data_IF_188481590436
#
_entry.id   IF_188481590436
#
_cell.length_a   1.000
_cell.length_b   1.000
_cell.length_c   1.000
_cell.angle_alpha   90.00
_cell.angle_beta   90.00
_cell.angle_gamma   90.00
#
_symmetry.space_group_name_H-M   'P 1'
#
loop_
_entity.id
_entity.type
_entity.pdbx_description
1 polymer ?
#
# COMPACT_ATOMS: atom_id res chain seq x y z
N UNK A 1 -14.56 -13.53 4.02
CA UNK A 1 -13.04 -13.82 4.14
C UNK A 1 -12.66 -11.85 4.22
N UNK A 2 -12.18 -11.42 5.67
CA UNK A 2 -11.87 -9.80 5.55
C UNK A 2 -10.29 -9.73 5.19
N UNK A 3 -9.87 -8.76 4.67
CA UNK A 3 -8.77 -8.74 4.10
C UNK A 3 -7.62 -8.04 5.51
N UNK A 4 -7.30 -9.22 5.74
CA UNK A 4 -6.05 -9.50 7.00
C UNK A 4 -4.69 -9.50 6.38
N UNK A 5 -4.08 -8.63 6.64
CA UNK A 5 -2.69 -8.56 5.87
C UNK A 5 -2.07 -7.00 6.61
N UNK A 6 -1.17 -7.36 7.76
CA UNK A 6 0.17 -6.83 7.58
C UNK A 6 0.76 -6.70 9.48
N UNK A 7 2.07 -7.09 9.72
CA UNK A 7 2.49 -8.10 10.41
C UNK A 7 2.38 -7.90 11.39
N UNK A 8 2.86 -8.23 13.01
CA UNK A 8 4.09 -8.46 13.63
C UNK A 8 4.97 -9.87 13.64
N UNK A 9 6.47 -9.34 13.57
CA UNK A 9 7.51 -10.21 13.34
C UNK A 9 8.14 -10.06 14.81
N UNK A 10 8.23 -11.14 15.82
CA UNK A 10 9.08 -11.85 16.72
C UNK A 10 10.35 -12.58 16.16
N UNK A 11 11.34 -11.99 16.44
CA UNK A 11 13.00 -12.39 16.67
C UNK A 11 12.91 -13.09 17.94
N UNK A 12 12.91 -14.28 18.12
CA UNK A 12 13.27 -15.12 19.48
C UNK A 12 14.55 -15.92 18.54
N UNK A 13 15.67 -16.30 19.24
CA UNK A 13 16.94 -17.18 18.46
C UNK A 13 17.19 -17.36 17.05
N UNK A 14 16.67 -15.92 16.54
CA UNK A 14 17.02 -16.49 14.96
C UNK A 14 15.95 -16.61 14.39
N UNK A 15 14.99 -16.83 15.19
CA UNK A 15 13.56 -17.51 13.77
C UNK A 15 12.21 -16.06 13.72
N UNK A 16 11.48 -15.86 12.66
CA UNK A 16 11.00 -14.83 13.09
C UNK A 16 9.66 -15.48 12.67
N UNK A 17 8.96 -15.38 14.11
CA UNK A 17 7.64 -15.76 13.65
C UNK A 17 6.30 -14.44 13.43
N UNK A 18 5.41 -14.92 13.17
CA UNK A 18 4.03 -14.16 12.56
C UNK A 18 3.49 -14.28 13.97
N UNK A 19 3.20 -12.91 14.44
CA UNK A 19 2.08 -12.96 15.79
C UNK A 19 0.46 -12.49 15.94
N UNK A 20 0.30 -11.56 15.15
CA UNK A 20 -1.11 -11.11 14.79
C UNK A 20 -1.22 -10.45 13.11
N UNK A 21 -2.67 -10.73 13.00
CA UNK A 21 -3.39 -10.02 11.73
C UNK A 21 -4.37 -8.43 12.37
N UNK A 22 -4.12 -7.82 11.49
CA UNK A 22 -4.22 -6.35 11.52
C UNK A 22 -5.77 -6.05 10.70
N UNK A 23 -6.87 -5.35 11.32
CA UNK A 23 -8.02 -5.20 10.18
C UNK A 23 -7.27 -3.78 9.87
N UNK A 24 -6.95 -3.63 8.26
CA UNK A 24 -5.97 -2.90 7.32
C UNK A 24 -6.55 -2.40 6.29
N UNK A 25 -8.17 -2.60 6.58
CA UNK A 25 -9.03 -1.70 5.46
C UNK A 25 -9.80 -0.39 5.50
N UNK A 26 -8.87 0.43 5.12
CA UNK A 26 -9.20 2.04 5.45
C UNK A 26 -10.61 2.60 5.34
N UNK A 27 -11.49 2.22 4.47
CA UNK A 27 -13.07 1.98 4.37
C UNK A 27 -13.86 1.57 5.44
N UNK A 28 -13.30 0.29 5.62
CA UNK A 28 -14.39 -0.26 6.49
C UNK A 28 -13.99 0.20 7.87
N UNK A 29 -12.92 0.53 8.02
CA UNK A 29 -12.61 0.91 9.39
C UNK A 29 -13.46 2.44 10.07
N UNK A 30 -14.24 2.80 9.36
CA UNK A 30 -15.23 4.06 9.32
C UNK A 30 -16.26 3.35 9.69
N UNK A 31 -16.47 2.21 8.94
CA UNK A 31 -17.93 1.20 9.45
C UNK A 31 -17.33 0.29 10.56
N UNK A 32 -16.01 0.12 11.10
CA UNK A 32 -16.03 -1.07 12.39
C UNK A 32 -14.95 -0.60 13.01
N UNK A 33 -14.94 1.16 14.09
CA UNK A 33 -14.45 1.73 14.24
C UNK A 33 -13.70 1.54 15.79
N UNK A 34 -14.47 0.53 16.60
CA UNK A 34 -14.36 0.17 17.92
C UNK A 34 -13.84 -0.98 17.39
N UNK A 35 -13.68 -2.21 16.41
CA UNK A 35 -13.21 -3.01 16.06
C UNK A 35 -11.61 -3.08 15.71
N UNK A 36 -11.66 -2.45 15.09
CA UNK A 36 -10.65 -1.42 14.31
C UNK A 36 -9.51 -1.02 15.68
N UNK A 37 -10.25 -0.33 16.64
CA UNK A 37 -9.04 0.01 17.74
C UNK A 37 -8.94 -1.16 18.59
N UNK A 38 -9.72 -2.08 18.93
CA UNK A 38 -9.30 -2.93 19.71
C UNK A 38 -7.96 -3.69 18.90
N UNK A 39 -8.46 -4.32 17.85
CA UNK A 39 -7.26 -5.02 17.25
C UNK A 39 -6.25 -4.81 16.76
N UNK A 40 -6.16 -3.27 16.19
CA UNK A 40 -5.26 -2.86 15.84
C UNK A 40 -3.90 -1.77 16.67
N UNK A 41 -4.44 -1.35 17.54
CA UNK A 41 -4.56 -0.12 18.48
C UNK A 41 -4.45 -1.44 19.77
N UNK A 42 -4.96 -1.32 20.72
CA UNK A 42 -4.84 -2.35 22.07
C UNK A 42 -4.09 -3.84 21.55
N UNK A 43 -4.23 -4.50 20.12
CA UNK A 43 -3.87 -5.50 20.16
C UNK A 43 -1.86 -5.02 20.17
N UNK A 44 -1.74 -4.25 19.50
CA UNK A 44 -0.23 -3.99 19.46
C UNK A 44 0.05 -4.30 21.45
N UNK A 45 -0.48 -3.19 22.28
CA UNK A 45 -0.22 -3.00 23.55
C UNK A 45 -0.29 -4.43 24.11
N UNK A 46 -1.63 -5.48 24.14
CA UNK A 46 -1.29 -6.72 24.32
C UNK A 46 -0.11 -7.60 24.07
N UNK A 47 0.11 -7.21 22.82
CA UNK A 47 1.78 -8.28 22.44
C UNK A 47 2.96 -8.00 23.29
N UNK A 48 3.01 -6.28 23.33
CA UNK A 48 4.09 -5.92 24.16
C UNK A 48 4.34 -6.22 25.25
N UNK A 49 3.02 -5.93 26.19
CA UNK A 49 2.71 -6.24 27.43
C UNK A 49 3.28 -8.20 27.31
N UNK A 50 2.48 -8.85 26.76
CA UNK A 50 2.53 -10.51 26.72
C UNK A 50 4.30 -10.95 27.03
N UNK A 51 4.97 -9.80 26.02
CA UNK A 51 6.35 -10.23 25.66
C UNK A 51 7.28 -9.75 27.51
N UNK A 52 6.78 -9.03 27.58
CA UNK A 52 7.26 -8.30 28.99
C UNK A 52 6.81 -9.18 29.95
N UNK A 53 5.56 -9.29 30.43
CA UNK A 53 5.05 -10.22 31.36
C UNK A 53 6.02 -11.69 31.68
N UNK A 54 6.34 -11.93 30.20
CA UNK A 54 6.81 -13.37 30.42
C UNK A 54 8.39 -13.28 30.33
N UNK A 55 8.83 -12.31 30.54
CA UNK A 55 10.41 -11.47 31.21
C UNK A 55 11.65 -11.66 29.69
N UNK A 56 10.45 -11.51 28.74
CA UNK A 56 11.01 -12.25 27.20
C UNK A 56 11.88 -10.74 26.91
N UNK A 57 12.09 -9.67 27.69
CA UNK A 57 12.48 -8.14 26.62
C UNK A 57 13.72 -8.22 25.99
N UNK A 58 14.79 -9.02 26.43
CA UNK A 58 15.86 -9.18 26.09
C UNK A 58 16.64 -9.91 25.39
N UNK A 59 14.91 -11.18 24.90
CA UNK A 59 15.28 -12.30 23.89
C UNK A 59 14.91 -11.53 22.75
N UNK A 60 14.02 -10.98 22.94
CA UNK A 60 12.82 -10.55 21.89
C UNK A 60 12.96 -9.71 21.25
N UNK A 61 12.85 -9.04 19.73
CA UNK A 61 12.95 -8.53 18.97
C UNK A 61 11.82 -8.26 18.49
N UNK A 62 10.79 -6.63 18.39
CA UNK A 62 9.58 -6.64 17.68
C UNK A 62 9.39 -6.04 16.80
N UNK A 63 9.10 -6.08 15.28
CA UNK A 63 8.43 -5.16 14.33
C UNK A 63 6.81 -4.98 14.71
N UNK A 64 6.81 -3.74 14.10
CA UNK A 64 5.18 -3.27 14.37
C UNK A 64 5.06 -2.48 12.78
N UNK A 65 4.36 -3.29 11.84
CA UNK A 65 3.66 -2.91 10.75
C UNK A 65 2.98 -1.46 11.00
N UNK A 66 3.78 0.09 10.67
CA UNK A 66 3.46 1.24 11.13
C UNK A 66 2.79 1.29 9.44
N UNK A 67 2.75 2.46 8.83
CA UNK A 67 2.03 2.71 7.69
C UNK A 67 1.75 4.30 7.43
N UNK A 68 2.10 4.34 6.14
CA UNK A 68 1.92 5.79 5.42
C UNK A 68 0.47 6.74 5.85
N UNK A 69 -0.84 6.11 6.18
CA UNK A 69 -1.37 6.16 6.68
C UNK A 69 -1.52 7.44 7.85
N UNK A 70 -0.82 7.17 8.71
CA UNK A 70 -0.25 7.91 9.84
C UNK A 70 0.01 9.68 9.69
N UNK A 71 0.54 9.77 8.37
CA UNK A 71 0.51 11.63 7.37
C UNK A 71 -0.42 12.06 7.03
N UNK A 72 -1.75 11.33 6.78
CA UNK A 72 -2.97 11.47 6.65
C UNK A 72 -3.16 12.26 5.71
N UNK A 73 -3.50 13.65 6.68
CA UNK A 73 -3.50 15.55 6.41
C UNK A 73 -2.07 15.92 6.06
N UNK A 74 -0.99 15.50 4.93
CA UNK A 74 0.64 15.38 4.77
C UNK A 74 0.76 16.80 4.83
N UNK A 75 1.78 17.24 5.72
CA UNK A 75 2.33 18.03 6.26
C UNK A 75 3.52 18.59 5.34
N UNK A 76 4.03 17.67 5.34
CA UNK A 76 5.23 17.72 4.37
C UNK A 76 5.55 16.92 3.43
N UNK A 77 6.18 17.48 2.64
CA UNK A 77 6.38 16.09 1.29
C UNK A 77 7.63 16.39 0.62
N UNK A 78 8.52 15.23 0.59
CA UNK A 78 7.92 14.23 0.59
C UNK A 78 8.17 13.36 2.30
N UNK A 79 7.48 12.54 2.83
CA UNK A 79 7.16 12.71 4.58
C UNK A 79 8.65 11.92 4.68
N UNK A 80 9.18 12.13 5.80
CA UNK A 80 10.11 10.88 6.43
C UNK A 80 9.53 11.00 8.06
N UNK A 81 10.97 10.26 8.55
CA UNK A 81 10.78 9.80 10.08
C UNK A 81 10.28 10.79 10.85
N UNK A 82 10.49 12.37 10.67
CA UNK A 82 10.38 13.38 11.13
C UNK A 82 8.79 14.52 10.77
N UNK A 83 8.51 13.87 9.98
CA UNK A 83 7.30 14.38 9.42
C UNK A 83 6.11 14.38 10.38
N UNK A 84 5.57 15.26 10.79
CA UNK A 84 4.27 15.39 11.50
C UNK A 84 3.22 14.32 11.67
N UNK A 85 2.80 13.79 12.22
CA UNK A 85 1.82 12.79 12.13
C UNK A 85 0.09 13.57 11.98
N UNK A 86 -0.80 13.07 10.79
CA UNK A 86 -2.08 13.79 11.17
C UNK A 86 -3.15 12.71 10.23
N UNK A 87 -3.07 11.73 11.30
CA UNK A 87 -4.20 10.72 10.46
C UNK A 87 -5.73 11.48 10.28
N UNK A 88 -5.97 10.42 9.36
CA UNK A 88 -7.34 11.05 8.54
C UNK A 88 -8.21 9.79 8.62
N UNK A 89 -8.05 8.63 9.70
CA UNK A 89 -9.57 7.41 9.12
C UNK A 89 -8.90 6.81 11.27
N UNK A 90 -10.05 6.21 11.51
CA UNK A 90 -10.01 5.29 12.38
C UNK A 90 -8.91 4.90 12.77
N UNK A 91 -8.47 4.08 11.46
CA UNK A 91 -7.47 3.03 10.98
C UNK A 91 -5.85 4.18 11.48
N UNK A 92 -5.95 4.86 10.75
CA UNK A 92 -4.78 5.67 10.85
C UNK A 92 -4.71 6.43 12.67
N UNK A 93 -5.53 6.52 13.29
CA UNK A 93 -6.11 7.04 14.62
C UNK A 93 -5.03 5.39 15.31
N UNK A 94 -5.85 4.69 15.28
CA UNK A 94 -5.26 3.03 15.67
C UNK A 94 -4.03 2.84 15.51
N UNK A 95 -3.61 3.10 14.47
CA UNK A 95 -2.12 2.77 13.88
C UNK A 95 -0.87 3.91 14.45
N UNK A 96 -1.59 4.99 14.71
CA UNK A 96 -0.86 6.02 15.76
C UNK A 96 -0.64 6.13 17.03
N UNK A 97 -1.67 5.36 17.55
CA UNK A 97 -1.73 4.29 19.16
C UNK A 97 -0.64 3.82 19.29
N UNK A 98 -0.32 2.88 18.20
CA UNK A 98 0.25 1.53 18.17
C UNK A 98 1.45 2.07 18.07
N UNK A 99 2.14 3.09 17.13
CA UNK A 99 2.99 3.78 16.90
C UNK A 99 3.91 4.06 18.19
N UNK A 100 3.41 4.77 18.71
CA UNK A 100 3.44 5.78 19.96
C UNK A 100 3.59 4.36 21.46
N UNK A 101 3.01 3.66 21.09
CA UNK A 101 3.09 2.33 22.43
C UNK A 101 4.65 1.58 21.91
N UNK A 102 4.90 1.74 20.78
CA UNK A 102 6.16 0.55 20.50
C UNK A 102 7.34 1.74 20.94
N UNK A 103 7.29 2.93 20.62
CA UNK A 103 7.82 3.87 21.21
C UNK A 103 8.23 3.94 22.78
N UNK A 104 7.18 4.46 23.40
CA UNK A 104 7.03 4.44 24.05
C UNK A 104 7.86 2.96 25.41
N UNK A 105 7.56 1.90 24.89
CA UNK A 105 7.80 0.82 25.45
C UNK A 105 9.63 0.22 24.85
N UNK A 106 10.02 0.52 23.56
CA UNK A 106 11.35 0.93 23.28
C UNK A 106 11.97 1.68 24.54
N UNK A 107 11.60 3.12 25.19
CA UNK A 107 12.05 3.65 25.93
C UNK A 107 11.69 3.69 27.18
N UNK A 108 11.02 3.26 28.07
CA UNK A 108 10.87 2.93 29.18
C UNK A 108 11.60 1.87 29.73
N UNK A 109 11.53 0.30 28.45
CA UNK A 109 11.84 -0.66 28.83
C UNK A 109 12.93 -1.36 28.22
N UNK A 110 13.49 -0.40 27.57
CA UNK A 110 14.93 -1.03 26.75
C UNK A 110 14.73 -2.15 25.92
N UNK A 111 13.34 -2.29 25.55
CA UNK A 111 12.75 -3.38 24.64
C UNK A 111 13.08 -3.07 23.09
N UNK A 112 13.66 -4.54 22.16
CA UNK A 112 14.43 -3.78 20.57
C UNK A 112 13.04 -3.75 20.31
N UNK A 113 12.25 -2.66 19.93
CA UNK A 113 11.16 -2.68 18.97
C UNK A 113 10.80 -1.45 18.42
N UNK A 114 11.05 -1.64 17.12
CA UNK A 114 10.39 -1.02 15.87
C UNK A 114 9.46 -1.03 14.75
N UNK A 115 9.23 0.21 14.48
CA UNK A 115 7.88 0.74 13.91
C UNK A 115 8.82 0.45 12.27
N UNK A 116 7.68 -0.21 11.38
CA UNK A 116 8.29 0.09 10.07
C UNK A 116 7.03 1.27 9.31
N UNK A 117 7.57 2.54 9.13
CA UNK A 117 6.28 3.41 8.72
C UNK A 117 6.41 2.95 6.63
N UNK A 118 5.34 1.94 6.70
CA UNK A 118 5.20 1.54 5.22
C UNK A 118 4.29 2.32 4.55
N UNK A 119 4.87 2.80 3.40
CA UNK A 119 4.07 2.78 2.28
C UNK A 119 3.26 2.29 1.96
N UNK A 120 2.49 2.63 0.56
CA UNK A 120 1.89 1.33 -0.15
C UNK A 120 2.62 0.42 -0.93
N UNK A 121 1.94 -0.67 -0.71
CA UNK A 121 2.70 -1.73 -1.54
C UNK A 121 2.12 -3.17 -1.63
N UNK A 122 2.07 -3.49 -2.63
CA UNK A 122 1.07 -4.62 -3.62
C UNK A 122 1.95 -5.60 -3.89
N UNK A 123 1.08 -6.21 -4.58
CA UNK A 123 1.80 -8.07 -5.28
C UNK A 123 0.50 -8.35 -5.99
N UNK A 124 0.71 -9.80 -6.34
CA UNK A 124 -0.27 -10.82 -7.09
C UNK A 124 -1.10 -11.62 -5.64
N UNK A 125 -0.96 -11.52 -4.49
CA UNK A 125 -1.11 -11.94 -3.36
C UNK A 125 -2.33 -10.78 -2.65
N UNK A 126 -2.14 -9.55 -3.16
CA UNK A 126 -2.82 -8.52 -2.60
C UNK A 126 -4.20 -8.86 -1.98
N UNK A 127 -5.11 -8.65 -0.97
CA UNK A 127 -6.57 -8.31 -1.44
C UNK A 127 -7.32 -7.47 -2.21
N UNK A 128 -8.42 -8.69 -2.73
CA UNK A 128 -9.28 -8.22 -3.77
C UNK A 128 -10.00 -6.82 -3.82
N UNK A 129 -9.87 -6.95 -2.86
CA UNK A 129 -10.58 -5.35 -2.10
C UNK A 129 -9.89 -4.10 -2.24
N UNK A 130 -8.53 -3.90 -2.45
CA UNK A 130 -7.80 -2.73 -2.74
C UNK A 130 -7.80 -2.26 -4.15
N UNK A 131 -7.63 -0.85 -4.05
CA UNK A 131 -7.53 -0.25 -5.23
C UNK A 131 -7.25 -1.11 -6.77
N UNK A 132 -5.68 -1.57 -6.47
CA UNK A 132 -4.60 -2.16 -7.26
C UNK A 132 -5.07 -3.30 -8.01
N UNK A 133 -5.59 -4.02 -7.09
CA UNK A 133 -6.09 -5.55 -7.24
C UNK A 133 -7.20 -5.33 -7.83
N UNK A 134 -8.15 -4.70 -7.52
CA UNK A 134 -9.60 -4.80 -8.41
C UNK A 134 -9.45 -4.27 -9.61
N UNK A 135 -8.11 -3.07 -10.02
CA UNK A 135 -7.77 -2.67 -11.53
C UNK A 135 -7.69 -3.72 -12.42
N UNK A 136 -6.64 -4.57 -11.76
CA UNK A 136 -5.78 -5.43 -12.45
C UNK A 136 -6.58 -6.66 -12.75
N UNK A 137 -7.71 -6.82 -11.39
CA UNK A 137 -8.74 -8.33 -12.30
C UNK A 137 -9.42 -7.64 -12.53
N UNK A 138 -10.28 -6.42 -12.45
CA UNK A 138 -11.05 -6.58 -13.49
C UNK A 138 -10.33 -6.08 -15.02
N UNK A 139 -9.69 -5.43 -15.02
CA UNK A 139 -8.77 -5.42 -16.41
C UNK A 139 -8.75 -6.98 -17.16
N UNK A 140 -8.54 -7.55 -16.58
CA UNK A 140 -8.61 -8.71 -17.01
C UNK A 140 -9.79 -9.95 -17.28
N UNK A 141 -10.94 -9.22 -16.45
CA UNK A 141 -12.12 -9.75 -16.71
C UNK A 141 -12.76 -9.13 -17.84
N UNK A 142 -12.71 -7.95 -18.31
CA UNK A 142 -13.15 -7.17 -19.33
C UNK A 142 -12.33 -7.40 -20.04
N UNK A 143 -11.20 -8.53 -20.52
CA UNK A 143 -10.54 -8.55 -21.58
C UNK A 143 -11.04 -10.28 -22.37
N UNK A 144 -11.51 -10.64 -21.16
CA UNK A 144 -11.99 -12.24 -21.01
C UNK A 144 -13.79 -11.88 -21.85
N UNK A 145 -14.12 -11.11 -21.20
CA UNK A 145 -15.74 -10.63 -21.10
C UNK A 145 -17.07 -10.67 -20.68
N UNK A 146 -16.31 -11.10 -19.43
CA UNK A 146 -17.19 -11.33 -18.68
C UNK A 146 -17.73 -10.38 -17.44
N UNK A 147 -16.88 -9.31 -17.66
CA UNK A 147 -17.41 -8.00 -16.89
C UNK A 147 -17.24 -6.97 -17.75
N UNK A 148 -18.46 -5.83 -17.71
CA UNK A 148 -18.57 -4.82 -18.63
C UNK A 148 -17.52 -3.84 -18.29
N UNK A 149 -17.25 -3.13 -17.46
CA UNK A 149 -16.73 -2.07 -16.54
C UNK A 149 -16.27 -1.98 -15.85
N UNK A 150 -15.06 -1.32 -15.02
CA UNK A 150 -14.41 -1.16 -13.47
C UNK A 150 -15.14 -0.03 -12.83
N UNK A 151 -15.69 -0.01 -11.57
CA UNK A 151 -16.22 1.05 -11.05
C UNK A 151 -15.24 1.09 -10.05
N UNK A 152 -14.88 2.69 -9.99
CA UNK A 152 -14.20 3.15 -9.04
C UNK A 152 -14.51 4.32 -7.98
N UNK A 153 -13.91 4.87 -7.11
CA UNK A 153 -13.85 5.97 -6.66
C UNK A 153 -13.08 7.29 -7.27
N UNK A 154 -11.89 7.89 -5.89
CA UNK A 154 -10.92 8.86 -6.50
C UNK A 154 -10.16 8.73 -7.37
N UNK A 155 -10.24 9.25 -8.90
CA UNK A 155 -9.22 8.62 -9.42
C UNK A 155 -7.59 9.32 -9.54
N UNK A 156 -7.99 10.91 -8.78
CA UNK A 156 -6.59 11.85 -8.85
C UNK A 156 -6.25 11.19 -7.90
N UNK A 157 -6.12 9.99 -6.84
CA UNK A 157 -5.54 10.20 -5.12
C UNK A 157 -4.16 9.74 -6.23
N UNK A 158 -2.90 10.48 -5.41
CA UNK A 158 -1.57 10.08 -5.72
C UNK A 158 -1.02 8.99 -4.93
N UNK A 159 -0.14 8.04 -4.89
CA UNK A 159 0.12 7.08 -3.81
C UNK A 159 1.28 6.88 -4.44
N UNK A 160 2.33 6.38 -3.58
CA UNK A 160 3.65 5.53 -3.46
C UNK A 160 3.54 4.15 -3.23
N UNK A 161 3.84 3.22 -4.65
CA UNK A 161 3.18 2.30 -4.42
C UNK A 161 4.44 1.17 -5.06
N UNK A 162 4.86 0.74 -3.64
CA UNK A 162 6.29 -0.91 -3.89
C UNK A 162 5.91 -2.05 -4.61
N UNK A 163 6.88 -2.64 -4.29
CA UNK A 163 6.67 -4.38 -4.36
C UNK A 163 6.75 -5.13 -2.86
N UNK A 164 5.57 -5.72 -2.70
CA UNK A 164 5.63 -6.41 -0.86
C UNK A 164 7.12 -7.06 -0.71
N UNK A 165 7.61 -7.74 -2.02
CA UNK A 165 8.66 -8.50 -1.49
C UNK A 165 9.95 -7.85 -1.07
N UNK A 166 9.72 -6.77 -1.59
CA UNK A 166 11.30 -5.31 -1.26
C UNK A 166 10.89 -5.24 0.24
N UNK A 167 9.35 -4.70 0.59
CA UNK A 167 9.08 -4.30 1.97
C UNK A 167 9.25 -5.32 3.09
N UNK A 168 9.08 -6.80 2.60
CA UNK A 168 8.98 -7.60 3.67
C UNK A 168 10.30 -8.16 4.48
N UNK A 169 11.59 -8.12 2.96
CA UNK A 169 12.65 -7.43 3.19
C UNK A 169 13.69 -6.69 4.22
N UNK A 170 13.05 -5.26 4.21
CA UNK A 170 13.32 -4.55 4.59
C UNK A 170 12.77 -4.80 6.28
N UNK A 171 12.02 -5.14 6.86
CA UNK A 171 11.33 -5.82 8.07
C UNK A 171 12.12 -6.67 8.80
N UNK A 172 12.63 -7.60 8.18
CA UNK A 172 14.04 -8.45 8.80
C UNK A 172 14.86 -7.54 9.09
N UNK A 173 15.54 -7.10 7.79
CA UNK A 173 17.01 -6.16 8.11
C UNK A 173 16.96 -4.98 9.05
N UNK A 174 15.82 -4.21 9.45
CA UNK A 174 15.48 -3.37 10.53
C UNK A 174 15.72 -4.11 11.64
N UNK A 175 15.50 -5.79 12.07
CA UNK A 175 15.17 -6.31 13.26
C UNK A 175 16.90 -7.05 13.26
N UNK A 176 17.49 -6.97 12.77
CA UNK A 176 18.96 -7.11 12.29
C UNK A 176 19.80 -6.39 13.32
N UNK A 177 19.22 -5.10 12.87
CA UNK A 177 20.34 -4.04 13.52
C UNK A 177 20.60 -4.44 14.86
N UNK A 178 22.12 -3.83 15.53
CA UNK A 178 21.92 -3.29 16.99
C UNK A 178 21.51 -2.40 17.59
N UNK A 179 20.71 -1.65 17.45
CA UNK A 179 19.60 -0.45 18.10
C UNK A 179 18.42 -0.65 17.44
N UNK A 180 17.52 -0.48 17.90
CA UNK A 180 16.21 -0.37 17.39
C UNK A 180 15.76 0.87 16.91
N UNK A 181 15.49 1.30 15.46
CA UNK A 181 14.96 2.35 15.22
C UNK A 181 13.48 2.58 13.95
N UNK A 182 13.18 3.76 14.43
CA UNK A 182 11.75 3.32 12.72
C UNK A 182 12.33 4.07 11.66
N UNK A 183 11.56 3.52 10.73
CA UNK A 183 11.77 4.02 9.37
C UNK A 183 11.18 4.55 8.27
N UNK A 184 10.72 5.17 7.62
CA UNK A 184 9.70 5.03 6.46
C UNK A 184 10.54 4.49 5.22
N UNK A 185 9.96 3.56 4.57
CA UNK A 185 9.75 2.78 3.48
C UNK A 185 8.95 2.54 2.49
N UNK A 186 9.39 3.33 1.29
CA UNK A 186 8.61 3.75 0.14
C UNK A 186 9.62 3.62 -1.19
N UNK A 187 8.91 3.87 -2.33
CA UNK A 187 9.56 3.97 -3.29
C UNK A 187 10.16 5.44 -3.63
N UNK A 188 9.96 6.23 -3.08
CA UNK A 188 10.21 8.07 -3.99
C UNK A 188 9.56 8.32 -4.87
N UNK A 189 8.54 7.23 -5.70
CA UNK A 189 7.62 7.75 -6.44
C UNK A 189 6.12 7.51 -6.60
N UNK A 190 5.65 8.55 -6.60
CA UNK A 190 4.20 8.22 -6.74
C UNK A 190 3.42 8.50 -8.35
N UNK A 191 2.14 7.68 -8.50
CA UNK A 191 1.50 7.80 -9.33
C UNK A 191 0.01 7.80 -8.96
N UNK A 192 -0.70 8.26 -9.62
CA UNK A 192 -2.49 8.46 -10.04
C UNK A 192 -3.04 6.85 -9.34
N UNK A 193 -4.72 6.85 -9.27
CA UNK A 193 -4.97 5.66 -9.82
C UNK A 193 -5.62 5.74 -10.93
N UNK A 194 -5.46 7.18 -11.51
CA UNK A 194 -5.76 6.82 -13.30
C UNK A 194 -4.57 6.20 -14.11
N UNK A 195 -3.53 6.66 -13.30
CA UNK A 195 -1.95 6.32 -14.30
C UNK A 195 -2.14 4.66 -14.07
N UNK A 196 -2.43 4.20 -12.94
CA UNK A 196 -2.46 2.74 -13.06
C UNK A 196 -3.75 1.93 -13.95
N UNK A 197 -4.58 2.65 -13.73
CA UNK A 197 -5.45 2.30 -14.62
C UNK A 197 -5.30 2.46 -16.02
N UNK A 198 -4.83 4.02 -16.72
CA UNK A 198 -4.36 3.75 -17.91
C UNK A 198 -3.43 2.83 -18.19
N UNK A 199 -1.92 2.50 -17.60
CA UNK A 199 -1.19 1.59 -17.91
C UNK A 199 -1.28 0.10 -17.72
N UNK A 200 -2.67 -0.20 -17.08
CA UNK A 200 -2.68 -2.00 -16.65
C UNK A 200 -3.63 -1.66 -18.08
N UNK A 201 -4.59 -1.16 -18.25
CA UNK A 201 -5.38 -1.58 -19.62
C UNK A 201 -4.67 -1.38 -21.06
N UNK A 202 -3.57 -0.49 -20.89
CA UNK A 202 -2.74 -0.17 -22.08
C UNK A 202 -1.83 -1.29 -22.20
N UNK A 203 -1.34 -2.20 -21.05
CA UNK A 203 -0.92 -3.96 -21.25
C UNK A 203 -1.68 -4.61 -22.07
N UNK A 204 -2.94 -4.44 -21.92
CA UNK A 204 -4.29 -5.48 -22.26
C UNK A 204 -4.39 -4.88 -23.38
N UNK A 205 -3.42 -3.46 -24.35
CA UNK A 205 -3.83 -3.46 -25.52
C UNK A 205 -5.17 -2.79 -26.02
N UNK A 206 -5.30 -2.23 -24.35
CA UNK A 206 -7.09 -1.02 -24.46
C UNK A 206 -6.43 0.10 -24.24
N UNK A 207 -6.43 1.37 -25.24
CA UNK A 207 -6.30 2.70 -24.27
C UNK A 207 -7.35 3.79 -23.86
N UNK A 208 -7.43 4.01 -22.45
CA UNK A 208 -8.86 4.83 -21.95
C UNK A 208 -8.25 6.11 -22.60
N UNK A 209 -9.50 6.75 -23.01
CA UNK A 209 -10.22 7.85 -23.31
C UNK A 209 -10.80 8.50 -22.20
N UNK A 210 -10.47 10.03 -21.49
CA UNK A 210 -10.99 9.82 -20.65
C UNK A 210 -12.37 11.51 -21.02
N UNK A 211 -13.34 10.92 -20.49
CA UNK A 211 -14.49 11.94 -20.57
C UNK A 211 -15.16 12.26 -19.53
N UNK A 212 -15.98 13.68 -19.41
CA UNK A 212 -16.72 14.21 -18.43
C UNK A 212 -15.52 14.68 -17.00
N UNK A 213 -15.81 14.57 -16.21
CA UNK A 213 -15.25 15.49 -14.53
C UNK A 213 -16.34 14.60 -13.64
N UNK A 214 -15.63 14.55 -12.47
CA UNK A 214 -15.82 14.42 -11.21
C UNK A 214 -16.66 13.23 -11.30
N UNK A 215 -17.86 13.23 -10.85
CA UNK A 215 -18.87 11.71 -10.51
C UNK A 215 -19.31 11.56 -12.48
N UNK A 216 -19.35 12.39 -12.99
CA UNK A 216 -19.56 12.14 -14.67
C UNK A 216 -18.98 11.79 -15.26
N UNK A 217 -17.31 11.51 -14.73
CA UNK A 217 -16.15 11.42 -15.35
C UNK A 217 -16.14 9.17 -15.43
N UNK A 218 -15.90 9.53 -16.76
CA UNK A 218 -15.73 7.92 -17.31
C UNK A 218 -14.53 7.60 -18.03
N UNK A 219 -13.79 6.66 -18.25
CA UNK A 219 -13.04 6.43 -19.29
C UNK A 219 -13.25 5.04 -20.23
N UNK A 220 -13.62 5.70 -21.39
CA UNK A 220 -13.37 5.11 -22.63
C UNK A 220 -12.33 4.46 -23.41
N UNK A 221 -13.04 2.92 -23.86
CA UNK A 221 -12.17 2.70 -25.00
C UNK A 221 -11.70 3.13 -26.00
N UNK A 222 -10.38 3.65 -26.31
CA UNK A 222 -10.46 4.81 -27.82
C UNK A 222 -10.63 4.27 -28.92
N UNK A 223 -10.75 3.23 -29.67
CA UNK A 223 -10.68 2.23 -30.79
C UNK A 223 -12.03 1.70 -30.42
N UNK A 224 -12.76 1.40 -29.80
CA UNK A 224 -14.37 1.31 -29.41
C UNK A 224 -15.61 2.17 -29.30
N UNK A 225 -15.14 2.89 -28.26
CA UNK A 225 -15.89 4.03 -27.51
C UNK A 225 -16.46 3.36 -26.20
N UNK A 226 -16.42 2.28 -26.23
CA UNK A 226 -17.25 1.07 -25.07
C UNK A 226 -16.62 1.87 -23.56
N UNK A 227 -17.47 1.86 -22.62
CA UNK A 227 -16.95 2.32 -21.60
C UNK A 227 -16.34 1.45 -20.79
N UNK A 228 -15.12 1.73 -20.20
CA UNK A 228 -14.45 0.86 -19.27
C UNK A 228 -14.31 1.06 -18.01
N UNK A 229 -14.31 2.58 -17.59
CA UNK A 229 -14.26 2.90 -16.21
C UNK A 229 -15.65 4.24 -15.84
N UNK A 230 -15.77 3.62 -14.53
CA UNK A 230 -16.65 4.72 -14.26
C UNK A 230 -16.25 4.74 -12.68
N UNK A 231 -16.85 6.07 -12.39
CA UNK A 231 -16.88 6.81 -10.99
C UNK A 231 -18.11 6.55 -10.11
N UNK A 232 -17.99 5.88 -9.03
CA UNK A 232 -19.63 5.77 -7.85
C UNK A 232 -18.98 6.66 -6.68
N UNK A 233 -19.86 7.50 -6.04
CA UNK A 233 -19.86 7.82 -4.28
C UNK A 233 -19.48 6.82 -3.89
N UNK A 234 -20.16 5.69 -3.85
CA UNK A 234 -20.20 4.50 -2.83
C UNK A 234 -18.65 4.24 -2.71
N UNK A 235 -17.73 4.63 -3.50
CA UNK A 235 -16.07 4.39 -3.10
C UNK A 235 -15.13 5.52 -2.41
N UNK A 236 -15.64 6.66 -2.32
CA UNK A 236 -15.30 7.69 -1.28
C UNK A 236 -15.21 7.13 -0.05
N UNK A 237 -14.61 7.91 0.71
CA UNK A 237 -13.80 7.50 2.24
C UNK A 237 -14.51 9.31 2.39
N UNK A 238 -15.33 9.23 4.11
CA UNK A 238 -15.74 10.49 4.56
C UNK A 238 -14.29 11.80 4.63
N UNK A 239 -13.16 11.16 4.49
CA UNK A 239 -12.02 11.74 4.62
C UNK A 239 -11.15 11.18 3.64
N UNK A 240 -11.04 11.62 2.75
CA UNK A 240 -9.74 11.05 1.70
C UNK A 240 -8.20 11.52 1.90
N UNK A 241 -7.48 11.01 1.50
CA UNK A 241 -5.82 11.10 1.48
C UNK A 241 -5.37 11.28 0.11
N UNK A 242 -5.15 12.54 0.02
CA UNK A 242 -4.65 13.15 -1.16
C UNK A 242 -3.60 12.64 -1.95
N UNK A 243 -2.15 12.93 -1.24
CA UNK A 243 -0.98 12.56 -1.98
C UNK A 243 -0.31 12.04 -0.54
N UNK A 244 0.89 10.94 -0.45
CA UNK A 244 1.27 9.90 -0.13
C UNK A 244 2.47 9.66 -1.04
N UNK A 245 3.79 10.42 -0.41
CA UNK A 245 5.04 10.76 -1.03
C UNK A 245 6.49 10.26 -0.24
N UNK A 246 6.92 9.03 -0.18
CA UNK A 246 7.55 8.91 1.27
C UNK A 246 9.61 9.29 0.83
N UNK A 247 9.68 9.30 1.52
CA UNK A 247 11.21 9.52 1.75
C UNK A 247 12.03 8.54 3.01
N UNK A 248 12.62 7.05 1.77
CA UNK A 248 13.33 6.62 2.50
C UNK A 248 15.37 6.43 2.37
N UNK A 249 15.59 7.90 2.57
CA UNK A 249 16.97 7.60 2.71
C UNK A 249 17.57 7.29 3.71
N UNK A 250 16.98 7.49 4.66
CA UNK A 250 17.46 7.26 5.87
C UNK A 250 17.69 5.46 5.97
N UNK A 251 16.80 4.42 5.46
CA UNK A 251 16.78 3.38 5.35
C UNK A 251 17.51 2.93 4.12
N UNK A 252 17.98 3.81 3.35
CA UNK A 252 18.99 3.64 1.95
C UNK A 252 20.06 3.59 3.05
N UNK A 253 20.47 4.90 3.71
CA UNK A 253 21.65 4.94 4.29
C UNK A 253 22.68 4.23 5.57
N UNK A 254 21.33 3.58 6.16
CA UNK A 254 22.15 2.93 7.29
C UNK A 254 21.33 1.42 7.05
N UNK A 255 20.42 0.93 6.32
CA UNK A 255 20.11 -0.40 6.30
C UNK A 255 20.67 -0.86 4.68
N UNK A 256 20.91 0.19 4.05
CA UNK A 256 21.63 -0.13 2.30
C UNK A 256 20.43 -0.66 1.64
N UNK A 257 19.09 -0.31 2.12
CA UNK A 257 18.00 -0.79 1.39
C UNK A 257 17.84 0.11 0.25
N UNK A 258 16.97 -0.52 -1.08
CA UNK A 258 16.44 0.53 -1.85
C UNK A 258 15.24 -0.03 -2.59
N UNK A 259 13.89 -0.14 -3.04
CA UNK A 259 13.39 -0.82 -3.73
C UNK A 259 13.83 -1.20 -5.21
N UNK A 260 13.66 -2.63 -5.51
CA UNK A 260 14.34 -3.33 -6.68
C UNK A 260 12.93 -3.30 -7.70
N UNK A 261 11.68 -3.54 -7.34
CA UNK A 261 11.00 -3.67 -8.70
C UNK A 261 9.96 -1.97 -8.86
N UNK A 262 10.59 -1.45 -10.20
CA UNK A 262 9.37 -0.21 -10.44
C UNK A 262 8.03 -0.48 -10.42
N UNK A 263 7.64 0.68 -10.60
CA UNK A 263 5.54 0.43 -10.94
C UNK A 263 5.27 0.12 -11.73
N UNK A 264 6.01 0.46 -12.93
CA UNK A 264 5.53 -0.47 -14.03
C UNK A 264 5.76 -2.08 -14.02
N UNK A 265 7.13 -2.37 -13.64
CA UNK A 265 7.07 -4.07 -13.30
C UNK A 265 6.10 -4.44 -11.66
N UNK A 266 5.71 -3.67 -11.32
CA UNK A 266 4.49 -4.20 -10.11
C UNK A 266 3.08 -4.25 -11.17
N UNK A 267 2.66 -3.07 -11.60
CA UNK A 267 1.63 -3.52 -12.68
C UNK A 267 1.62 -4.45 -13.11
N UNK A 268 2.75 -4.92 -14.12
CA UNK A 268 2.62 -6.24 -15.00
C UNK A 268 2.85 -7.14 -14.27
N UNK A 269 3.35 -7.60 -12.85
CA UNK A 269 3.58 -8.61 -12.27
C UNK A 269 1.94 -8.87 -11.73
N UNK A 270 1.49 -7.83 -11.35
CA UNK A 270 0.04 -8.05 -10.76
C UNK A 270 -1.42 -8.66 -11.98
N UNK A 271 -1.29 -7.87 -13.07
CA UNK A 271 -1.93 -7.86 -14.44
C UNK A 271 -1.99 -9.40 -14.83
N UNK A 272 -0.40 -9.63 -15.05
CA UNK A 272 -0.25 -11.16 -15.36
C UNK A 272 -0.66 -12.29 -14.81
N UNK A 273 -0.76 -12.14 -13.08
CA UNK A 273 -1.47 -12.87 -12.42
C UNK A 273 -2.89 -13.07 -12.35
N UNK A 274 -3.31 -11.66 -13.00
CA UNK A 274 -5.02 -12.14 -13.11
C UNK A 274 -5.32 -12.24 -14.02
N UNK A 275 -4.20 -12.03 -15.12
CA UNK A 275 -4.82 -12.54 -16.34
C UNK A 275 -4.62 -14.20 -16.50
N UNK A 276 -3.40 -15.18 -15.77
CA UNK A 276 -3.51 -16.47 -15.56
C UNK A 276 -4.79 -16.74 -14.65
N UNK A 277 -5.14 -15.98 -13.66
CA UNK A 277 -6.55 -16.66 -13.14
C UNK A 277 -7.96 -16.66 -13.90
N UNK A 278 -8.07 -16.00 -15.39
CA UNK A 278 -8.88 -16.12 -16.25
C UNK A 278 -8.67 -16.73 -17.10
N UNK A 279 -7.34 -17.52 -17.13
CA UNK A 279 -7.06 -18.56 -18.61
C UNK A 279 -6.75 -17.78 -19.82
N UNK A 280 -6.22 -16.39 -19.44
CA UNK A 280 -5.87 -15.59 -20.63
C UNK A 280 -3.96 -15.44 -20.52
N UNK A 281 -2.67 -14.72 -21.11
CA UNK A 281 -2.17 -14.76 -21.32
C UNK A 281 -1.60 -13.43 -22.12
N UNK A 282 -0.96 -12.83 -20.04
CA UNK A 282 -0.34 -11.31 -21.31
C UNK A 282 0.78 -11.39 -21.67
N UNK A 283 0.84 -10.33 -22.66
CA UNK A 283 2.51 -10.37 -23.38
C UNK A 283 3.35 -10.01 -22.70
N UNK A 284 4.42 -10.20 -23.01
CA UNK A 284 5.96 -9.93 -22.53
C UNK A 284 6.35 -8.49 -22.03
N UNK A 285 6.72 -8.38 -20.71
CA UNK A 285 6.65 -7.02 -20.19
C UNK A 285 7.38 -6.06 -21.55
N UNK A 286 8.24 -6.30 -21.98
CA UNK A 286 8.84 -5.22 -23.11
C UNK A 286 7.84 -4.74 -24.33
N UNK A 287 6.66 -6.07 -24.54
CA UNK A 287 6.03 -5.45 -25.78
C UNK A 287 4.59 -5.04 -24.99
N UNK A 288 4.05 -4.82 -23.57
CA UNK A 288 3.34 -4.00 -22.96
C UNK A 288 4.00 -2.86 -22.62
N UNK A 289 4.99 -2.40 -22.62
CA UNK A 289 6.01 -0.85 -22.67
C UNK A 289 5.55 -0.28 -23.17
N UNK A 290 6.05 -0.89 -24.93
CA UNK A 290 5.72 -0.37 -26.18
C UNK A 290 4.23 0.51 -26.49
N UNK A 291 3.39 -0.57 -25.71
CA UNK A 291 1.81 -0.12 -25.58
C UNK A 291 1.69 1.14 -24.61
N UNK A 292 2.38 1.19 -23.78
CA UNK A 292 2.63 2.54 -23.21
C UNK A 292 3.20 3.60 -23.30
N UNK A 293 4.15 3.58 -24.10
CA UNK A 293 4.11 4.82 -25.24
C UNK A 293 4.05 5.27 -26.01
N UNK A 294 2.80 4.46 -26.83
CA UNK A 294 1.68 4.37 -28.34
C UNK A 294 0.83 5.34 -27.39
N UNK A 295 0.52 5.02 -25.87
CA UNK A 295 -0.34 5.93 -25.72
C UNK A 295 -0.14 7.44 -25.86
N UNK A 296 -0.81 8.49 -26.26
CA UNK A 296 -1.09 10.23 -26.02
C UNK A 296 0.07 10.26 -24.74
N UNK A 297 0.73 10.68 -24.33
CA UNK A 297 0.75 11.19 -22.82
C UNK A 297 0.19 12.46 -22.74
N UNK A 298 -0.93 13.09 -22.36
CA UNK A 298 -1.20 13.92 -21.93
C UNK A 298 -0.31 14.09 -20.85
N UNK A 299 0.52 15.31 -21.39
CA UNK A 299 1.30 15.87 -20.10
C UNK A 299 1.23 16.27 -18.65
N UNK A 300 1.07 15.21 -17.94
CA UNK A 300 0.65 15.14 -16.46
C UNK A 300 2.16 15.39 -15.79
N UNK A 301 2.77 16.67 -16.33
CA UNK A 301 4.12 16.51 -14.75
C UNK A 301 3.79 15.91 -13.78
N UNK A 302 4.98 15.38 -12.79
CA UNK A 302 5.08 15.35 -11.49
C UNK A 302 4.56 16.52 -10.93
N UNK A 303 3.77 16.64 -10.18
CA UNK A 303 3.34 17.91 -8.56
C UNK A 303 4.79 17.28 -7.84
N UNK A 304 5.21 18.12 -8.06
CA UNK A 304 6.90 18.61 -6.25
C UNK A 304 5.39 18.82 -5.44
#
# INVERSE_FOLDING_TARGET
MHPCVRFFCVLKGGVVRECGCLQSHVKVSFEMPEYTSKVTGLGTLRLLEAVRSAGLTKETRIYQASTSELFGRVQESPQSETTPFYPRSPYGIAKLYAYWTVVNYRESYGMFCVNGILFNHESPRRGKTFVTRKITRAVAQIVKGVQDSLVLGHLDSWRDWGHAKDYVKVMWMMLQQESPQDFVIATGEQHSVREFCEIAFAFAGRHIKWEGEGLNEKGVDKETGKELISVSPVYFRPAEVESLLGDASKAKKLLGWEPTTTFYELVYDMLRSSFEEVGLTLPSFDECMRRVSLSPADGRVQKA
#
